data_IF_423474806487
#
_entry.id   IF_423474806487
#
_cell.length_a   1.000
_cell.length_b   1.000
_cell.length_c   1.000
_cell.angle_alpha   90.00
_cell.angle_beta   90.00
_cell.angle_gamma   90.00
#
_symmetry.space_group_name_H-M   'P 1'
#
loop_
_entity.id
_entity.type
_entity.pdbx_description
1 polymer ?
#
# COMPACT_ATOMS: atom_id res chain seq x y z
N UNK A 1 10.51 -2.04 -14.12
CA UNK A 1 9.81 -1.43 -14.54
C UNK A 1 10.85 0.24 -14.49
N UNK A 2 10.90 0.76 -15.36
CA UNK A 2 11.45 2.66 -14.91
C UNK A 2 9.87 3.04 -14.77
N UNK A 3 9.93 3.74 -13.51
CA UNK A 3 8.42 4.47 -13.32
C UNK A 3 8.61 6.05 -13.57
N UNK A 4 7.60 6.33 -13.93
CA UNK A 4 7.63 7.58 -15.02
C UNK A 4 7.56 8.66 -13.92
N UNK A 5 7.81 9.90 -14.48
CA UNK A 5 7.74 10.80 -13.55
C UNK A 5 5.86 11.21 -13.04
N UNK A 6 5.23 10.67 -13.93
CA UNK A 6 4.05 10.92 -13.98
C UNK A 6 3.41 9.57 -12.78
N UNK A 7 3.83 8.74 -12.90
CA UNK A 7 3.33 7.63 -12.38
C UNK A 7 3.99 7.34 -10.67
N UNK A 8 4.89 8.19 -10.58
CA UNK A 8 5.34 8.29 -9.13
C UNK A 8 4.77 9.00 -8.21
N UNK A 9 4.27 10.67 -9.15
CA UNK A 9 3.09 11.62 -8.43
C UNK A 9 2.19 10.62 -8.33
N UNK A 10 1.29 9.94 -9.04
CA UNK A 10 0.18 9.23 -8.81
C UNK A 10 0.47 8.48 -7.67
N UNK A 11 1.39 7.52 -7.32
CA UNK A 11 1.93 6.76 -6.60
C UNK A 11 1.70 7.39 -5.15
N UNK A 12 2.50 8.69 -4.74
CA UNK A 12 2.80 9.31 -4.54
C UNK A 12 1.39 9.94 -3.34
N UNK A 13 0.47 9.98 -4.44
CA UNK A 13 -0.65 10.92 -4.42
C UNK A 13 -1.90 9.53 -3.70
N UNK A 14 -2.37 8.36 -4.13
CA UNK A 14 -2.52 7.50 -3.40
C UNK A 14 -2.09 6.78 -2.27
N UNK A 15 -0.33 6.79 -2.07
CA UNK A 15 0.01 6.46 -0.94
C UNK A 15 -0.54 7.39 0.51
N UNK A 16 0.13 8.60 0.41
CA UNK A 16 -0.60 9.71 1.31
C UNK A 16 -2.13 9.87 1.45
N UNK A 17 -3.09 9.42 0.10
CA UNK A 17 -4.64 9.04 0.05
C UNK A 17 -5.40 7.74 1.37
N UNK A 18 -4.11 6.84 1.54
CA UNK A 18 -4.47 5.85 2.40
C UNK A 18 -3.66 5.63 3.63
N UNK A 19 -2.77 6.67 3.66
CA UNK A 19 -1.65 6.97 4.77
C UNK A 19 -2.73 8.01 5.88
N UNK A 20 -3.61 7.44 6.35
CA UNK A 20 -5.25 8.16 7.23
C UNK A 20 -4.25 8.94 8.29
N UNK A 21 -3.67 8.50 9.30
CA UNK A 21 -2.88 8.58 10.39
C UNK A 21 -1.81 9.97 10.21
N UNK A 22 -1.08 10.09 8.60
CA UNK A 22 -0.12 10.98 8.00
C UNK A 22 1.40 10.89 8.86
N UNK A 23 1.58 9.28 8.85
CA UNK A 23 3.00 9.45 9.60
C UNK A 23 4.25 8.73 8.81
N UNK A 24 3.69 8.43 7.56
CA UNK A 24 4.10 8.63 6.29
C UNK A 24 4.29 7.08 5.96
N UNK A 25 3.74 5.80 6.40
CA UNK A 25 3.41 4.32 6.68
C UNK A 25 1.99 4.09 6.33
N UNK A 26 1.92 3.15 5.85
CA UNK A 26 0.41 2.47 6.09
C UNK A 26 0.51 1.44 6.72
N UNK A 27 -0.18 1.34 7.87
CA UNK A 27 -0.67 0.17 8.76
C UNK A 27 -1.41 -1.01 8.57
N UNK A 28 -1.63 -2.39 8.81
CA UNK A 28 -2.59 -3.09 8.25
C UNK A 28 -4.03 -2.48 8.25
N UNK A 29 -4.33 -2.10 9.35
CA UNK A 29 -5.30 -1.35 9.59
C UNK A 29 -6.17 -0.64 8.72
N UNK A 30 -5.11 0.62 8.09
CA UNK A 30 -5.37 1.64 7.36
C UNK A 30 -5.13 1.06 5.70
N UNK A 31 -4.74 0.01 5.71
CA UNK A 31 -4.62 -1.12 4.38
C UNK A 31 -5.92 -1.83 4.11
N UNK A 32 -7.04 -2.13 5.28
CA UNK A 32 -7.61 -2.73 5.31
C UNK A 32 -9.03 -2.07 4.64
N UNK A 33 -8.84 -0.48 5.53
CA UNK A 33 -10.10 0.53 5.53
C UNK A 33 -9.67 1.02 4.06
N UNK A 34 -8.42 1.00 3.21
CA UNK A 34 -8.30 1.32 1.84
C UNK A 34 -8.89 0.29 0.82
N UNK A 35 -9.12 -1.32 1.25
CA UNK A 35 -9.21 -2.13 0.50
C UNK A 35 -11.09 -2.11 0.32
N UNK A 36 -12.01 -1.68 1.53
CA UNK A 36 -12.95 -1.57 2.14
C UNK A 36 -13.87 -0.38 1.58
N UNK A 37 -13.08 0.42 1.11
CA UNK A 37 -13.36 1.59 0.06
C UNK A 37 -13.22 1.34 -1.63
N UNK A 38 -12.61 0.15 -1.48
CA UNK A 38 -12.83 -0.41 -3.10
C UNK A 38 -14.21 -0.32 -3.44
N UNK A 39 -14.81 -1.56 -2.74
CA UNK A 39 -16.44 -2.22 -2.18
C UNK A 39 -15.83 -3.62 -2.57
N UNK A 40 -15.01 -4.16 -2.43
CA UNK A 40 -14.62 -5.37 -2.27
C UNK A 40 -14.54 -6.02 -0.68
N UNK A 41 -15.07 -7.02 -1.01
CA UNK A 41 -15.63 -7.67 -0.13
C UNK A 41 -14.21 -8.59 0.09
N UNK A 42 -13.25 -8.23 0.69
CA UNK A 42 -11.96 -8.98 0.68
C UNK A 42 -12.07 -9.50 2.30
N UNK A 43 -11.82 -10.61 2.37
CA UNK A 43 -11.31 -11.34 4.12
C UNK A 43 -10.19 -10.84 4.43
N UNK A 44 -10.34 -10.78 6.32
CA UNK A 44 -9.31 -10.46 6.34
C UNK A 44 -7.71 -11.14 6.39
N UNK A 45 -7.95 -11.91 5.71
CA UNK A 45 -7.00 -13.03 5.32
C UNK A 45 -6.40 -13.20 3.90
N UNK A 46 -7.45 -12.58 3.17
CA UNK A 46 -7.02 -12.14 1.95
C UNK A 46 -6.50 -10.70 2.02
N UNK A 47 -6.88 -9.87 2.44
CA UNK A 47 -5.42 -8.65 3.09
C UNK A 47 -4.36 -8.81 3.95
N UNK A 48 -4.37 -9.88 4.78
CA UNK A 48 -3.33 -10.10 5.22
C UNK A 48 -2.65 -10.81 4.16
N UNK A 49 -2.97 -11.70 3.18
CA UNK A 49 -1.80 -11.83 2.24
C UNK A 49 -1.64 -10.87 1.50
N UNK A 50 -2.31 -10.29 0.69
CA UNK A 50 -1.67 -8.91 0.01
C UNK A 50 -1.05 -7.97 0.79
N UNK A 51 -1.10 -7.77 1.87
CA UNK A 51 -0.48 -6.71 3.10
C UNK A 51 1.32 -7.33 3.05
N UNK A 52 1.39 -8.58 3.47
CA UNK A 52 2.55 -9.62 3.59
C UNK A 52 3.20 -9.62 2.62
N UNK A 53 2.53 -9.47 1.28
CA UNK A 53 3.08 -9.37 0.01
C UNK A 53 3.71 -7.68 -0.73
N UNK A 54 3.70 -6.97 0.30
CA UNK A 54 4.19 -5.59 0.08
C UNK A 54 5.05 -5.00 1.25
N UNK A 55 4.59 -5.55 2.30
CA UNK A 55 5.78 -5.22 3.74
C UNK A 55 6.74 -6.55 3.89
N UNK A 56 7.72 -5.91 3.26
CA UNK A 56 9.15 -6.71 2.52
C UNK A 56 10.33 -6.85 3.46
N UNK A 57 10.24 -6.15 4.81
CA UNK A 57 11.12 -6.15 6.16
C UNK A 57 9.89 -6.68 7.35
N UNK A 58 8.99 -7.08 7.08
CA UNK A 58 8.05 -7.42 7.72
C UNK A 58 8.04 -6.57 9.50
N UNK A 59 7.95 -5.36 9.05
CA UNK A 59 7.75 -4.03 10.17
C UNK A 59 6.46 -4.00 10.44
N UNK A 60 5.09 -4.51 10.13
CA UNK A 60 4.12 -4.83 10.07
C UNK A 60 3.11 -3.48 9.92
N UNK A 61 3.90 -2.39 8.58
CA UNK A 61 3.80 -1.50 7.72
C UNK A 61 4.22 -1.04 6.56
N UNK A 62 3.76 -0.50 5.84
CA UNK A 62 4.17 -0.89 4.03
C UNK A 62 4.33 0.87 4.24
N UNK A 63 6.18 0.64 4.18
CA UNK A 63 6.49 1.99 3.42
C UNK A 63 6.35 2.84 1.89
N UNK A 64 6.67 3.83 1.72
CA UNK A 64 6.48 4.69 0.74
C UNK A 64 7.68 3.56 -0.63
N UNK A 65 8.82 3.09 0.05
CA UNK A 65 9.87 2.67 -1.02
C UNK A 65 9.04 1.15 -1.10
N UNK A 66 8.59 0.49 -0.19
CA UNK A 66 7.94 -0.67 -0.27
C UNK A 66 6.49 -0.72 -1.40
N UNK A 67 5.99 0.32 -1.30
CA UNK A 67 5.04 0.17 -2.12
C UNK A 67 4.80 0.54 -3.87
N UNK A 68 6.68 1.96 -3.87
CA UNK A 68 6.62 1.90 -4.84
C UNK A 68 7.71 0.35 -5.48
N UNK A 69 8.57 0.00 -5.01
CA UNK A 69 9.46 -1.55 -5.12
C UNK A 69 8.25 -2.64 -5.64
N UNK A 70 7.05 -2.99 -4.31
CA UNK A 70 5.99 -3.75 -5.00
C UNK A 70 5.15 -3.38 -5.90
N UNK A 71 4.70 -1.74 -6.75
CA UNK A 71 4.70 -1.41 -7.75
C UNK A 71 5.53 -1.73 -9.32
N UNK A 72 6.85 -1.49 -9.38
CA UNK A 72 7.93 -2.00 -10.00
C UNK A 72 7.77 -3.34 -10.67
N UNK A 73 7.31 -4.21 -9.63
CA UNK A 73 7.38 -5.60 -9.99
C UNK A 73 6.57 -6.40 -9.98
N UNK A 74 5.11 -5.78 -10.55
CA UNK A 74 3.85 -6.07 -10.97
C UNK A 74 3.94 -6.24 -12.64
#
# INVERSE_FOLDING_TARGET
MKIEPGELKELSESFRYNDLNKDGLIEFAEFVEMLGQLEAEVSDKEARIGFDEIDADDDGAISFDEFVDWWRDR
#
